data_IF_495212643239
#
_entry.id   IF_495212643239
#
_cell.length_a   1.000
_cell.length_b   1.000
_cell.length_c   1.000
_cell.angle_alpha   90.00
_cell.angle_beta   90.00
_cell.angle_gamma   90.00
#
_symmetry.space_group_name_H-M   'P 1'
#
loop_
_entity.id
_entity.type
_entity.pdbx_description
1 polymer ?
#
# COMPACT_ATOMS: atom_id res chain seq x y z
N UNK A 1 -16.57 -24.02 -23.78
CA UNK A 1 -17.59 -22.76 -24.05
C UNK A 1 -16.75 -22.01 -23.72
N UNK A 2 -15.83 -20.57 -24.32
CA UNK A 2 -15.57 -20.08 -23.91
C UNK A 2 -16.20 -18.49 -23.19
N UNK A 3 -15.97 -17.92 -21.50
CA UNK A 3 -16.70 -17.21 -21.64
C UNK A 3 -15.72 -15.89 -22.08
N UNK A 4 -15.90 -15.22 -22.87
CA UNK A 4 -15.09 -13.89 -23.78
C UNK A 4 -15.68 -12.92 -23.08
N UNK A 5 -14.59 -12.14 -21.61
CA UNK A 5 -15.01 -11.00 -21.80
C UNK A 5 -14.96 -10.30 -22.97
N UNK A 6 -15.49 -9.07 -22.38
CA UNK A 6 -15.98 -8.53 -23.92
C UNK A 6 -15.88 -6.88 -23.43
N UNK A 7 -15.16 -5.83 -23.88
CA UNK A 7 -15.32 -4.46 -23.31
C UNK A 7 -15.84 -3.33 -24.27
N UNK A 8 -17.14 -3.16 -23.95
CA UNK A 8 -17.28 -1.83 -24.57
C UNK A 8 -16.39 -0.12 -24.47
N UNK A 9 -15.67 -0.12 -24.85
CA UNK A 9 -15.16 1.44 -24.77
C UNK A 9 -16.24 2.36 -25.50
N UNK A 10 -16.52 3.78 -24.73
CA UNK A 10 -17.45 4.49 -25.41
C UNK A 10 -17.07 5.75 -24.87
N UNK A 11 -16.56 6.64 -26.32
CA UNK A 11 -16.16 7.89 -25.93
C UNK A 11 -17.27 9.31 -25.88
N UNK A 12 -17.71 9.16 -24.70
CA UNK A 12 -18.39 10.34 -23.83
C UNK A 12 -17.78 11.41 -23.99
N UNK A 13 -16.34 12.05 -23.69
CA UNK A 13 -15.96 13.71 -24.06
C UNK A 13 -16.12 13.99 -25.15
N UNK A 14 -16.62 15.40 -25.41
CA UNK A 14 -16.30 16.39 -26.26
C UNK A 14 -15.43 16.13 -27.43
N UNK A 15 -14.32 15.91 -27.13
CA UNK A 15 -13.03 15.54 -27.65
C UNK A 15 -12.86 14.26 -28.44
N UNK A 16 -12.11 14.19 -29.37
CA UNK A 16 -11.39 12.97 -29.83
C UNK A 16 -10.33 12.37 -28.96
N UNK A 17 -10.85 10.98 -28.28
CA UNK A 17 -9.96 10.31 -27.77
C UNK A 17 -9.12 9.35 -28.73
N UNK A 18 -7.90 9.36 -28.47
CA UNK A 18 -6.94 7.70 -29.19
C UNK A 18 -6.96 7.11 -27.67
N UNK A 19 -7.37 5.75 -27.76
CA UNK A 19 -6.80 4.52 -27.41
C UNK A 19 -5.77 4.17 -27.13
N UNK A 20 -5.02 3.91 -26.35
CA UNK A 20 -3.60 3.12 -25.90
C UNK A 20 -4.37 1.97 -24.76
N UNK A 21 -3.58 0.67 -25.61
CA UNK A 21 -3.64 -0.31 -24.69
C UNK A 21 -2.01 -0.91 -24.49
N UNK A 22 -1.77 -1.71 -23.45
CA UNK A 22 -0.55 -2.56 -23.31
C UNK A 22 -1.13 -3.96 -22.38
N UNK A 23 -0.65 -4.91 -22.91
CA UNK A 23 -0.40 -5.47 -24.34
C UNK A 23 -1.43 -5.02 -25.79
N UNK A 24 -1.34 -4.81 -26.51
CA UNK A 24 -2.22 -4.46 -27.31
C UNK A 24 -3.53 -5.19 -27.98
N UNK A 25 -4.70 -4.67 -28.29
CA UNK A 25 -6.02 -5.63 -27.83
C UNK A 25 -7.00 -5.11 -28.64
N UNK A 26 -6.40 -5.34 -30.24
CA UNK A 26 -7.47 -4.51 -31.20
C UNK A 26 -7.85 -3.14 -31.07
N UNK A 27 -6.59 -2.60 -30.87
CA UNK A 27 -6.24 -0.95 -31.24
C UNK A 27 -5.95 -0.50 -32.11
N UNK A 28 -6.29 -1.71 -33.51
CA UNK A 28 -5.44 -1.66 -34.60
C UNK A 28 -5.92 0.27 -35.07
N UNK A 29 -7.32 0.71 -34.73
CA UNK A 29 -7.87 1.92 -34.71
C UNK A 29 -8.60 2.39 -33.28
N UNK A 30 -7.62 3.36 -33.49
CA UNK A 30 -7.52 3.93 -31.85
C UNK A 30 -8.10 5.17 -31.65
N UNK A 31 -8.29 5.23 -32.98
CA UNK A 31 -9.51 7.13 -32.87
C UNK A 31 -10.59 6.70 -32.78
N UNK A 32 -11.31 7.28 -31.59
CA UNK A 32 -12.61 7.78 -31.19
C UNK A 32 -13.27 9.08 -31.04
N UNK A 33 -14.26 9.12 -32.19
CA UNK A 33 -14.85 10.38 -32.68
C UNK A 33 -15.83 10.47 -31.02
N UNK A 34 -16.48 11.97 -30.76
CA UNK A 34 -17.38 12.14 -29.71
C UNK A 34 -18.71 11.09 -29.65
N UNK A 35 -19.32 10.73 -28.72
CA UNK A 35 -20.68 9.94 -29.23
C UNK A 35 -20.79 8.28 -30.05
N UNK A 36 -18.98 8.19 -30.34
CA UNK A 36 -18.82 6.44 -30.78
C UNK A 36 -18.23 5.28 -29.65
N UNK A 37 -18.76 4.32 -30.02
CA UNK A 37 -18.69 3.31 -29.27
C UNK A 37 -17.83 2.17 -30.09
N UNK A 38 -17.15 1.17 -29.52
CA UNK A 38 -16.61 0.30 -30.32
C UNK A 38 -16.12 -1.32 -28.71
N UNK A 39 -16.81 -2.16 -29.53
CA UNK A 39 -16.77 -3.80 -28.43
C UNK A 39 -15.31 -4.35 -29.01
N UNK A 40 -14.39 -4.61 -27.90
CA UNK A 40 -13.14 -5.31 -27.95
C UNK A 40 -13.09 -6.76 -27.00
N UNK A 41 -12.86 -7.56 -28.30
CA UNK A 41 -12.58 -9.19 -26.93
C UNK A 41 -11.40 -9.43 -26.60
N UNK A 42 -11.34 -9.35 -25.12
CA UNK A 42 -10.34 -9.73 -24.25
C UNK A 42 -10.22 -11.44 -24.67
N UNK A 43 -8.87 -11.76 -24.52
CA UNK A 43 -8.66 -13.34 -24.20
C UNK A 43 -8.56 -13.19 -22.72
N UNK A 44 -9.25 -14.98 -22.52
CA UNK A 44 -9.95 -15.26 -21.34
C UNK A 44 -8.60 -15.17 -19.96
N UNK A 45 -7.01 -14.20 -20.60
CA UNK A 45 -6.16 -14.48 -19.50
C UNK A 45 -5.35 -13.21 -20.07
N UNK A 46 -6.16 -11.76 -20.54
CA UNK A 46 -5.32 -10.71 -20.95
C UNK A 46 -5.07 -9.89 -19.93
N UNK A 47 -3.60 -9.47 -19.22
CA UNK A 47 -3.77 -8.45 -18.33
C UNK A 47 -2.81 -7.24 -18.95
N UNK A 48 -3.32 -6.14 -18.85
CA UNK A 48 -2.54 -5.14 -18.86
C UNK A 48 -2.95 -3.54 -18.92
N UNK A 49 -3.02 -2.70 -19.35
CA UNK A 49 -3.35 -1.13 -19.51
C UNK A 49 -3.92 -0.86 -20.51
N UNK A 50 -4.82 -0.04 -20.11
CA UNK A 50 -5.67 0.28 -21.36
C UNK A 50 -5.97 2.29 -20.73
N UNK A 51 -5.48 3.19 -22.18
CA UNK A 51 -5.74 4.61 -21.68
C UNK A 51 -6.77 5.31 -22.39
N UNK A 52 -6.63 6.73 -22.29
CA UNK A 52 -7.07 7.75 -23.51
C UNK A 52 -6.31 8.85 -23.68
N UNK A 53 -5.90 8.77 -25.11
CA UNK A 53 -5.03 9.42 -25.44
C UNK A 53 -5.25 11.39 -26.11
N UNK A 54 -5.07 12.20 -26.28
CA UNK A 54 -5.69 13.27 -26.62
C UNK A 54 -4.92 14.37 -26.97
N UNK A 55 -5.39 15.31 -27.86
CA UNK A 55 -4.67 15.85 -29.00
C UNK A 55 -3.49 15.26 -29.95
N UNK A 56 -3.59 14.56 -30.29
CA UNK A 56 -2.87 13.50 -30.69
C UNK A 56 -2.91 13.86 -33.09
N UNK A 57 -1.66 13.99 -33.05
CA UNK A 57 -1.12 14.47 -34.54
C UNK A 57 0.06 13.38 -34.99
N UNK A 58 -0.14 13.69 -36.50
CA UNK A 58 1.37 13.32 -37.36
C UNK A 58 1.59 14.37 -37.26
N UNK A 59 3.03 14.51 -37.27
CA UNK A 59 4.21 15.62 -37.80
C UNK A 59 4.81 15.31 -39.13
N UNK A 60 5.15 16.41 -39.93
CA UNK A 60 5.99 16.33 -41.26
C UNK A 60 7.31 15.00 -41.19
N UNK A 61 7.20 14.33 -40.06
CA UNK A 61 8.14 13.31 -40.66
C UNK A 61 7.43 12.08 -39.78
N UNK A 62 6.51 11.87 -40.17
CA UNK A 62 5.35 10.77 -39.96
C UNK A 62 5.47 10.16 -38.13
N UNK A 63 6.17 11.59 -37.82
CA UNK A 63 6.26 10.85 -35.94
C UNK A 63 4.81 11.47 -35.36
N UNK A 64 4.23 10.37 -34.80
CA UNK A 64 2.85 10.22 -34.14
C UNK A 64 3.08 11.04 -32.42
N UNK A 65 2.23 12.26 -32.00
CA UNK A 65 2.83 12.18 -31.22
C UNK A 65 1.20 12.91 -30.04
N UNK A 66 0.88 12.89 -29.18
CA UNK A 66 0.09 13.33 -28.18
C UNK A 66 0.44 14.51 -27.35
N UNK A 67 -0.51 15.30 -27.57
CA UNK A 67 -0.55 15.94 -26.26
C UNK A 67 -0.90 15.48 -24.42
N UNK A 68 -1.32 14.62 -24.08
CA UNK A 68 -1.42 13.53 -22.97
C UNK A 68 -1.63 12.08 -23.68
N UNK A 69 -1.30 11.54 -22.73
CA UNK A 69 -0.80 9.87 -23.05
C UNK A 69 -0.14 9.17 -23.87
N UNK A 70 0.51 9.93 -24.37
CA UNK A 70 1.29 9.62 -25.63
C UNK A 70 2.16 8.43 -25.39
N UNK A 71 2.25 7.24 -26.30
CA UNK A 71 3.10 6.33 -25.95
C UNK A 71 4.67 5.86 -26.97
N UNK A 72 5.15 7.04 -27.65
CA UNK A 72 6.62 8.05 -27.90
C UNK A 72 6.59 7.19 -29.26
N UNK A 73 5.90 7.95 -30.09
CA UNK A 73 6.03 8.02 -31.61
C UNK A 73 4.86 6.99 -32.43
N UNK A 74 4.51 6.58 -31.90
CA UNK A 74 3.66 5.40 -32.99
C UNK A 74 1.74 5.57 -32.66
N UNK A 75 1.16 5.69 -33.23
CA UNK A 75 -0.34 5.39 -33.41
C UNK A 75 -0.61 3.93 -32.42
N UNK A 76 -0.30 3.18 -32.90
CA UNK A 76 -0.28 1.37 -32.20
C UNK A 76 0.74 1.62 -30.66
N UNK A 77 0.54 1.23 -29.75
CA UNK A 77 1.39 1.58 -28.74
C UNK A 77 1.94 -0.09 -28.41
N UNK A 78 3.05 -0.16 -28.74
CA UNK A 78 3.72 -1.51 -28.48
C UNK A 78 5.04 -1.32 -27.99
N UNK A 79 4.91 -0.72 -26.52
CA UNK A 79 5.99 -0.62 -25.39
C UNK A 79 7.02 0.03 -26.04
N UNK A 80 7.88 1.11 -25.09
CA UNK A 80 7.82 0.99 -23.62
C UNK A 80 6.61 1.61 -22.90
N UNK A 81 6.10 1.46 -21.41
CA UNK A 81 5.25 2.00 -21.14
C UNK A 81 4.86 3.49 -20.90
N UNK A 82 4.10 3.99 -21.02
CA UNK A 82 4.00 5.77 -20.72
C UNK A 82 3.80 5.48 -19.11
N UNK A 83 4.20 5.58 -18.00
CA UNK A 83 3.36 5.67 -16.57
C UNK A 83 2.11 5.96 -17.03
N UNK A 84 1.43 4.63 -16.89
CA UNK A 84 0.17 4.69 -17.24
C UNK A 84 -1.21 4.09 -16.35
N UNK A 85 -1.90 5.01 -16.32
CA UNK A 85 -3.23 5.09 -15.02
C UNK A 85 -4.39 4.32 -14.93
N UNK A 86 -4.09 2.60 -15.92
CA UNK A 86 -5.19 1.76 -15.56
C UNK A 86 -4.97 0.31 -15.45
N UNK A 87 -5.28 -0.32 -14.81
CA UNK A 87 -4.94 -2.19 -14.89
C UNK A 87 -5.94 -2.76 -14.61
N UNK A 88 -5.93 -3.52 -15.93
CA UNK A 88 -7.04 -4.82 -15.68
C UNK A 88 -6.41 -5.94 -15.90
N UNK A 89 -7.12 -7.29 -15.55
CA UNK A 89 -6.88 -8.34 -14.96
C UNK A 89 -7.78 -9.42 -15.02
N UNK A 90 -7.96 -10.21 -16.57
CA UNK A 90 -9.30 -10.79 -16.45
C UNK A 90 -8.58 -12.37 -16.80
N UNK A 91 -9.05 -13.28 -15.73
CA UNK A 91 -9.35 -15.17 -15.50
C UNK A 91 -10.53 -15.71 -15.90
N UNK A 92 -10.44 -16.24 -16.54
CA UNK A 92 -11.79 -17.39 -17.01
C UNK A 92 -12.74 -17.31 -16.18
N UNK A 93 -12.67 -16.97 -14.36
CA UNK A 93 -13.69 -17.29 -13.24
C UNK A 93 -13.36 -15.84 -12.66
N UNK A 94 -12.96 -14.76 -12.76
CA UNK A 94 -12.36 -13.81 -12.15
C UNK A 94 -11.72 -13.06 -12.90
N UNK A 95 -12.54 -11.54 -13.02
CA UNK A 95 -12.05 -10.55 -13.87
C UNK A 95 -11.98 -9.45 -12.41
N UNK A 96 -10.61 -8.91 -12.94
CA UNK A 96 -10.42 -7.64 -11.64
C UNK A 96 -10.04 -6.37 -12.57
N UNK A 97 -10.69 -5.30 -11.66
CA UNK A 97 -10.58 -4.30 -12.78
C UNK A 97 -10.17 -3.13 -11.69
N UNK A 98 -9.30 -1.89 -11.95
CA UNK A 98 -9.03 -0.66 -11.65
C UNK A 98 -8.61 0.34 -12.43
N UNK A 99 -8.89 1.51 -11.70
CA UNK A 99 -8.90 2.71 -11.95
C UNK A 99 -7.29 3.53 -11.32
N UNK A 100 -6.35 3.57 -12.29
CA UNK A 100 -5.03 3.68 -11.63
C UNK A 100 -4.60 5.16 -11.24
N UNK A 101 -5.12 6.22 -11.20
CA UNK A 101 -4.13 7.27 -11.06
C UNK A 101 -2.78 7.89 -10.01
N UNK A 102 -2.38 6.40 -9.63
CA UNK A 102 -0.82 6.46 -9.97
C UNK A 102 -0.01 7.48 -10.66
N UNK A 103 -0.27 7.44 -11.87
CA UNK A 103 0.60 8.01 -12.83
C UNK A 103 -0.21 9.65 -13.40
N UNK A 104 -1.23 10.14 -12.73
CA UNK A 104 -1.74 10.93 -13.12
C UNK A 104 -3.31 10.88 -13.88
N UNK A 105 -3.75 12.28 -13.81
CA UNK A 105 -5.30 11.97 -14.82
C UNK A 105 -5.00 13.03 -16.11
N UNK A 106 -5.76 12.60 -17.08
CA UNK A 106 -5.91 13.31 -18.33
C UNK A 106 -7.41 13.49 -18.92
N UNK A 107 -7.93 12.42 -18.26
CA UNK A 107 -9.39 11.82 -19.22
C UNK A 107 -10.29 11.32 -17.99
N UNK A 108 -11.04 11.66 -17.99
CA UNK A 108 -12.57 11.59 -17.07
C UNK A 108 -12.55 9.82 -17.57
N UNK A 109 -12.63 8.92 -16.76
CA UNK A 109 -13.44 7.20 -17.03
C UNK A 109 -14.15 6.56 -16.08
N UNK A 110 -14.97 5.90 -15.98
CA UNK A 110 -15.59 5.29 -15.87
C UNK A 110 -15.73 3.21 -15.88
N UNK A 111 -14.84 3.33 -15.31
CA UNK A 111 -15.47 1.49 -15.90
C UNK A 111 -16.73 0.93 -15.31
N UNK A 112 -17.57 0.11 -15.93
CA UNK A 112 -19.24 -0.13 -15.27
C UNK A 112 -19.42 -1.65 -15.74
N UNK A 113 -18.79 -2.32 -15.22
CA UNK A 113 -18.97 -4.33 -14.95
C UNK A 113 -20.93 -3.88 -16.03
N UNK A 114 -21.27 -5.27 -16.85
CA UNK A 114 -22.31 -5.29 -16.83
C UNK A 114 -22.67 -7.05 -16.46
N UNK A 115 -23.50 -7.21 -15.62
CA UNK A 115 -23.92 -8.54 -14.86
C UNK A 115 -22.26 -9.08 -14.27
N UNK A 116 -22.37 -10.09 -13.52
CA UNK A 116 -21.48 -10.64 -12.71
C UNK A 116 -21.62 -10.44 -11.10
N UNK A 117 -21.22 -10.89 -10.25
CA UNK A 117 -21.01 -10.82 -9.03
C UNK A 117 -19.94 -10.31 -8.07
N UNK A 118 -19.37 -10.13 -7.20
CA UNK A 118 -18.25 -10.30 -6.30
C UNK A 118 -18.02 -11.66 -5.86
N UNK A 119 -16.78 -11.93 -5.79
CA UNK A 119 -16.07 -13.28 -5.68
C UNK A 119 -17.06 -13.54 -4.21
N UNK A 120 -17.70 -14.70 -3.85
CA UNK A 120 -18.13 -15.00 -2.36
C UNK A 120 -20.00 -14.54 -2.56
N UNK A 121 -20.01 -14.24 -3.52
CA UNK A 121 -21.44 -13.60 -3.62
C UNK A 121 -22.11 -12.51 -2.82
N UNK A 122 -21.00 -11.46 -2.54
CA UNK A 122 -21.49 -10.59 -1.76
C UNK A 122 -22.07 -9.78 -2.30
N UNK A 123 -22.89 -9.44 -3.65
CA UNK A 123 -23.44 -8.23 -3.95
C UNK A 123 -23.12 -8.22 -5.84
N UNK A 124 -23.37 -7.11 -6.74
CA UNK A 124 -23.24 -6.95 -7.80
C UNK A 124 -21.75 -6.10 -7.57
N UNK A 125 -21.07 -5.83 -8.83
CA UNK A 125 -19.86 -5.47 -9.06
C UNK A 125 -19.79 -4.51 -8.93
N UNK A 126 -18.82 -3.39 -8.41
CA UNK A 126 -18.90 -1.82 -7.86
C UNK A 126 -18.51 -1.34 -9.42
N UNK A 127 -19.48 0.01 -9.55
CA UNK A 127 -18.42 1.05 -10.58
C UNK A 127 -17.46 1.71 -9.98
N UNK A 128 -16.19 1.49 -10.59
CA UNK A 128 -15.38 1.93 -10.30
C UNK A 128 -15.00 3.65 -11.63
N UNK A 129 -15.20 4.79 -10.75
CA UNK A 129 -15.33 5.73 -11.86
C UNK A 129 -14.35 7.21 -11.52
N UNK A 130 -13.81 7.90 -12.35
CA UNK A 130 -13.01 9.16 -11.73
C UNK A 130 -13.43 10.28 -13.16
N UNK A 131 -14.88 11.07 -12.35
CA UNK A 131 -15.42 12.16 -13.47
C UNK A 131 -15.00 13.35 -13.25
N UNK A 132 -14.06 13.41 -11.77
CA UNK A 132 -14.06 14.85 -11.36
C UNK A 132 -12.90 15.59 -12.71
N UNK A 133 -13.52 17.16 -12.30
CA UNK A 133 -12.35 18.21 -13.34
C UNK A 133 -11.33 18.36 -11.85
N UNK A 134 -9.96 18.02 -12.19
CA UNK A 134 -9.04 18.52 -11.43
C UNK A 134 -8.52 19.50 -11.51
N UNK A 135 -8.35 20.19 -12.84
CA UNK A 135 -7.75 21.57 -13.20
C UNK A 135 -8.02 22.76 -11.79
N UNK A 136 -9.47 22.81 -10.79
CA UNK A 136 -8.89 23.23 -10.08
C UNK A 136 -8.41 22.98 -8.40
N UNK A 137 -7.98 21.61 -8.90
CA UNK A 137 -7.72 21.30 -7.38
C UNK A 137 -5.84 20.67 -7.67
N UNK A 138 -5.51 20.92 -8.65
CA UNK A 138 -4.18 20.48 -8.90
C UNK A 138 -3.12 21.53 -8.57
N UNK A 139 -2.30 21.45 -7.44
CA UNK A 139 -0.93 22.22 -7.07
C UNK A 139 -0.06 22.58 -8.00
N UNK A 140 -0.63 23.86 -8.37
CA UNK A 140 0.12 24.17 -9.48
C UNK A 140 1.89 24.05 -9.19
N UNK A 141 2.10 22.95 -8.62
CA UNK A 141 3.88 22.59 -8.93
C UNK A 141 3.00 21.05 -9.59
N UNK A 142 2.13 20.95 -9.02
CA UNK A 142 2.36 18.87 -9.95
C UNK A 142 1.42 19.25 -11.33
N UNK A 143 1.09 20.07 -11.93
CA UNK A 143 0.31 20.97 -13.16
C UNK A 143 1.73 20.25 -14.02
N UNK A 144 1.87 19.20 -14.71
CA UNK A 144 2.68 19.32 -16.08
C UNK A 144 1.54 19.61 -17.15
N UNK A 145 2.22 20.49 -17.74
CA UNK A 145 1.73 21.54 -18.94
C UNK A 145 1.91 20.93 -20.21
N UNK A 146 0.51 20.73 -20.54
CA UNK A 146 0.90 20.20 -21.95
C UNK A 146 1.32 21.71 -22.81
N UNK A 147 2.07 21.21 -24.01
CA UNK A 147 2.23 22.75 -25.07
C UNK A 147 1.25 23.61 -24.96
N UNK A 148 -0.08 23.95 -25.01
CA UNK A 148 -1.05 24.79 -24.94
C UNK A 148 -1.67 25.60 -23.73
N UNK A 149 -0.96 24.89 -22.50
CA UNK A 149 -1.13 25.37 -21.30
C UNK A 149 -1.87 24.28 -20.48
N UNK A 150 -2.76 23.53 -20.97
CA UNK A 150 -3.63 22.52 -19.83
C UNK A 150 -3.41 21.52 -19.25
N UNK A 151 -3.79 20.99 -18.11
CA UNK A 151 -3.29 20.25 -16.87
C UNK A 151 -3.33 18.61 -17.40
N UNK A 152 -2.04 18.08 -16.60
CA UNK A 152 -1.72 16.90 -16.22
C UNK A 152 -1.02 16.43 -14.25
N UNK A 153 -2.00 16.34 -13.54
CA UNK A 153 -1.93 16.33 -12.31
C UNK A 153 -0.82 15.59 -11.73
N UNK A 154 0.30 15.57 -11.61
CA UNK A 154 1.50 14.29 -11.34
C UNK A 154 1.18 14.03 -9.89
N UNK A 155 1.58 12.17 -9.83
CA UNK A 155 1.09 12.05 -8.05
C UNK A 155 2.40 12.55 -7.08
N UNK A 156 1.85 13.09 -5.41
CA UNK A 156 2.49 13.10 -4.92
C UNK A 156 1.54 12.85 -3.48
N UNK A 157 2.66 13.53 -2.67
CA UNK A 157 1.49 13.92 -0.98
C UNK A 157 0.28 13.99 -1.34
N UNK A 158 -0.59 14.67 -2.14
CA UNK A 158 -1.94 14.79 -2.51
C UNK A 158 -2.71 13.61 -2.53
N UNK A 159 -2.36 12.49 -2.48
CA UNK A 159 -2.93 11.42 -3.13
C UNK A 159 -4.18 11.11 -2.08
N UNK A 160 -4.68 12.19 -1.21
CA UNK A 160 -5.77 12.32 -0.51
C UNK A 160 -6.67 13.03 -1.36
N UNK A 161 -6.46 13.78 -1.29
CA UNK A 161 -7.24 14.93 -2.82
C UNK A 161 -8.03 14.46 -3.62
N UNK A 162 -7.04 13.20 -4.67
CA UNK A 162 -7.42 12.45 -5.70
C UNK A 162 -8.24 11.16 -5.07
N UNK A 163 -8.09 10.69 -3.51
CA UNK A 163 -8.71 9.87 -3.16
C UNK A 163 -10.22 10.28 -2.87
N UNK A 164 -10.51 11.42 -2.16
CA UNK A 164 -11.63 11.99 -2.07
C UNK A 164 -12.45 12.87 -3.24
N UNK A 165 -11.74 12.71 -4.31
CA UNK A 165 -12.97 13.10 -5.53
C UNK A 165 -13.27 11.76 -6.53
N UNK A 166 -12.27 10.44 -6.15
CA UNK A 166 -12.00 9.46 -6.95
C UNK A 166 -12.01 8.30 -5.71
N UNK A 167 -13.17 8.12 -5.16
CA UNK A 167 -12.97 6.80 -3.82
C UNK A 167 -12.45 5.44 -4.23
N UNK A 168 -13.33 5.38 -5.40
CA UNK A 168 -12.83 3.61 -5.55
C UNK A 168 -11.35 3.75 -6.62
N UNK A 169 -11.18 4.72 -7.33
CA UNK A 169 -9.60 4.81 -7.56
C UNK A 169 -8.49 4.75 -7.15
N UNK A 170 -7.61 3.68 -7.51
CA UNK A 170 -6.35 3.87 -6.60
C UNK A 170 -5.22 4.72 -6.97
N UNK A 171 -4.64 5.62 -6.32
CA UNK A 171 -4.40 7.26 -6.54
C UNK A 171 -3.23 7.32 -5.79
N UNK A 172 -2.51 6.43 -5.57
CA UNK A 172 -0.79 6.47 -5.27
C UNK A 172 -0.48 5.08 -5.09
N UNK A 173 0.67 4.34 -5.44
CA UNK A 173 1.15 3.30 -5.71
C UNK A 173 1.07 2.38 -3.79
N UNK A 174 0.20 1.52 -4.49
CA UNK A 174 -0.69 1.17 -2.63
C UNK A 174 -2.19 1.68 -2.38
N UNK A 175 -2.72 1.56 -3.23
CA UNK A 175 -4.40 2.14 -2.54
C UNK A 175 -4.72 0.84 -2.01
N UNK A 176 -3.80 -0.36 -1.67
CA UNK A 176 -4.16 -1.13 -0.34
C UNK A 176 -3.70 -0.69 1.04
N UNK A 177 -3.52 0.37 1.25
CA UNK A 177 -2.17 0.56 2.34
C UNK A 177 -2.71 -0.02 4.20
N UNK A 178 -2.20 -0.33 4.71
CA UNK A 178 -2.31 -1.02 5.86
C UNK A 178 -2.43 -0.02 7.09
N UNK A 179 -2.50 0.24 7.95
CA UNK A 179 -2.17 1.20 9.03
C UNK A 179 -1.50 0.49 10.31
N UNK A 180 -0.33 0.69 10.47
CA UNK A 180 0.50 0.14 11.47
C UNK A 180 0.35 1.41 12.75
N UNK A 181 -0.34 0.51 13.85
CA UNK A 181 -0.39 1.53 15.25
C UNK A 181 0.19 0.48 15.45
N UNK A 182 1.42 1.27 16.64
CA UNK A 182 2.57 1.06 17.60
C UNK A 182 1.82 1.51 19.04
N UNK A 183 1.49 1.19 19.82
CA UNK A 183 1.15 1.28 21.06
C UNK A 183 2.23 0.96 22.26
N UNK A 184 2.93 1.90 22.58
CA UNK A 184 3.49 1.51 23.83
C UNK A 184 2.92 0.91 25.24
N UNK A 185 2.46 0.04 25.82
CA UNK A 185 1.74 -0.34 26.99
C UNK A 185 3.26 -0.34 28.35
N UNK A 186 3.61 -0.67 28.24
CA UNK A 186 5.28 -0.65 29.11
C UNK A 186 5.40 0.77 29.71
N UNK A 187 5.98 0.14 30.96
CA UNK A 187 5.83 1.87 32.10
C UNK A 187 7.39 2.59 31.38
N UNK A 188 8.34 2.34 30.90
CA UNK A 188 9.47 2.62 30.37
C UNK A 188 9.25 3.38 28.79
N UNK A 189 10.05 4.10 28.35
CA UNK A 189 10.23 4.74 27.08
C UNK A 189 10.62 3.07 26.08
N UNK A 190 10.02 2.76 24.81
CA UNK A 190 10.98 2.36 23.80
C UNK A 190 11.28 2.80 22.47
N UNK A 191 11.85 2.19 21.86
CA UNK A 191 12.43 2.18 20.57
C UNK A 191 11.85 1.73 19.48
N UNK A 192 10.91 1.69 19.18
CA UNK A 192 10.73 0.28 18.13
C UNK A 192 11.56 0.81 16.38
N UNK A 193 11.60 -0.28 16.42
CA UNK A 193 12.30 -0.05 14.90
C UNK A 193 11.67 -0.97 13.91
N UNK A 194 12.04 -0.92 12.47
CA UNK A 194 11.10 -1.02 11.44
C UNK A 194 11.92 -1.85 10.28
N UNK A 195 12.02 -3.11 9.38
CA UNK A 195 12.91 -3.60 9.04
C UNK A 195 11.65 -4.23 7.58
N UNK A 196 11.91 -3.51 5.62
CA UNK A 196 11.08 -4.18 4.93
C UNK A 196 12.25 -5.21 4.22
N UNK A 197 11.66 -6.31 4.30
CA UNK A 197 12.11 -7.74 4.17
C UNK A 197 13.04 -7.44 2.40
N UNK A 198 13.98 -8.13 1.75
CA UNK A 198 13.85 -8.79 0.27
C UNK A 198 14.87 -7.41 -0.18
N UNK A 199 15.42 -6.75 0.76
CA UNK A 199 15.98 -5.84 0.57
C UNK A 199 15.67 -4.80 -0.67
N UNK A 200 13.75 -4.81 -0.08
CA UNK A 200 13.11 -3.62 -0.67
C UNK A 200 13.03 -1.78 0.24
N UNK A 201 12.12 -0.82 -0.50
CA UNK A 201 12.40 0.32 0.11
C UNK A 201 12.02 0.10 1.44
N UNK A 202 12.53 0.61 2.74
CA UNK A 202 11.82 0.79 3.66
C UNK A 202 10.84 1.34 4.46
N UNK A 203 10.14 2.10 5.07
CA UNK A 203 9.43 2.50 5.66
C UNK A 203 10.01 3.80 5.47
N UNK A 204 9.14 4.92 6.00
CA UNK A 204 9.34 6.35 5.96
C UNK A 204 9.97 6.77 7.22
N UNK A 205 10.03 5.82 8.33
CA UNK A 205 10.10 6.09 9.76
C UNK A 205 10.77 4.31 10.04
N UNK A 206 12.29 4.16 10.42
CA UNK A 206 12.79 2.98 10.07
C UNK A 206 13.38 3.04 11.78
N UNK A 207 12.77 4.05 12.92
CA UNK A 207 13.15 3.81 14.11
C UNK A 207 12.93 5.04 14.89
N UNK A 208 12.44 5.17 15.98
CA UNK A 208 11.65 6.57 16.21
C UNK A 208 11.31 6.09 17.71
N UNK A 209 11.32 6.98 18.63
CA UNK A 209 11.20 7.00 20.60
C UNK A 209 9.37 7.08 20.91
N UNK A 210 9.01 6.09 21.51
CA UNK A 210 7.82 5.94 22.25
C UNK A 210 7.41 5.85 23.10
N UNK A 211 7.16 7.28 24.14
CA UNK A 211 7.17 7.27 24.91
C UNK A 211 5.55 6.32 25.90
N UNK A 212 6.03 5.91 27.26
CA UNK A 212 4.54 5.40 27.65
C UNK A 212 3.49 5.78 27.69
N UNK A 213 2.80 4.50 27.25
CA UNK A 213 1.47 5.02 27.11
C UNK A 213 1.16 5.80 25.51
N UNK A 214 2.27 6.10 24.91
CA UNK A 214 1.90 6.51 23.69
C UNK A 214 1.86 5.87 22.40
N UNK A 215 1.40 6.27 21.25
CA UNK A 215 1.11 5.80 20.41
C UNK A 215 1.59 6.20 19.03
N UNK A 216 1.92 5.26 17.93
CA UNK A 216 2.54 6.09 16.42
C UNK A 216 1.99 5.31 15.34
N UNK A 217 1.49 6.33 14.38
CA UNK A 217 1.15 5.17 13.23
C UNK A 217 1.58 5.32 11.80
N UNK A 218 2.09 4.33 11.13
CA UNK A 218 2.75 3.94 10.15
C UNK A 218 1.71 3.78 8.90
N UNK A 219 2.19 4.08 7.84
CA UNK A 219 1.16 3.83 6.51
C UNK A 219 1.99 2.69 5.78
N UNK A 220 1.89 1.39 5.76
CA UNK A 220 2.44 0.50 4.73
C UNK A 220 1.54 -0.03 3.53
N UNK A 221 2.27 0.22 2.32
CA UNK A 221 1.00 0.00 0.95
C UNK A 221 1.62 -1.37 0.90
N UNK A 222 0.63 -2.28 0.51
CA UNK A 222 0.53 -3.75 -0.14
C UNK A 222 1.11 -3.50 -1.71
N UNK A 223 1.95 -4.71 -1.97
CA UNK A 223 2.19 -5.76 -1.44
C UNK A 223 3.59 -5.46 -0.29
N UNK A 224 3.55 -5.88 1.18
CA UNK A 224 4.77 -5.25 2.45
C UNK A 224 4.94 -6.89 2.91
N UNK A 225 6.38 -7.14 2.81
CA UNK A 225 6.85 -8.28 3.94
C UNK A 225 7.96 -7.60 4.53
N UNK A 226 7.61 -7.62 5.75
CA UNK A 226 8.92 -7.40 6.88
C UNK A 226 8.76 -7.16 8.50
N UNK A 227 9.28 -6.95 9.62
CA UNK A 227 9.53 -6.78 11.07
C UNK A 227 9.46 -5.89 11.22
N UNK A 228 8.80 -6.00 12.65
CA UNK A 228 9.02 -5.15 13.92
C UNK A 228 9.16 -5.05 15.17
N UNK A 229 10.35 -4.16 16.11
CA UNK A 229 11.05 -5.06 17.30
C UNK A 229 10.78 -3.47 17.87
N UNK A 230 11.03 -3.57 19.17
CA UNK A 230 11.69 -2.49 20.04
C UNK A 230 12.48 -2.58 20.50
N UNK A 231 13.58 -1.57 20.38
CA UNK A 231 14.97 -1.92 21.66
C UNK A 231 14.05 -0.74 23.10
N UNK A 232 15.06 -1.19 24.08
CA UNK A 232 14.88 -0.52 25.49
C UNK A 232 16.26 -0.22 26.02
N UNK A 233 16.01 0.80 27.33
CA UNK A 233 17.17 1.54 27.24
C UNK A 233 18.11 1.76 26.68
N UNK A 234 17.95 2.94 25.99
CA UNK A 234 18.32 3.66 24.93
C UNK A 234 18.79 5.15 25.66
N UNK A 235 19.91 4.70 24.96
CA UNK A 235 21.13 6.55 25.65
C UNK A 235 21.69 7.34 24.43
N UNK A 236 21.95 8.78 24.59
CA UNK A 236 22.82 9.41 23.37
C UNK A 236 23.84 9.67 24.23
N UNK A 237 25.12 9.23 23.83
CA UNK A 237 26.06 9.58 24.12
C UNK A 237 26.93 10.96 23.27
N UNK A 238 26.67 11.69 23.48
CA UNK A 238 27.30 12.95 23.04
C UNK A 238 26.97 13.13 20.97
N UNK A 239 27.01 11.84 20.58
CA UNK A 239 26.67 11.90 19.07
C UNK A 239 25.86 10.51 18.57
N UNK A 240 26.01 9.25 18.94
CA UNK A 240 25.77 7.86 19.11
C UNK A 240 24.56 7.52 20.14
N UNK A 241 23.63 6.64 19.49
CA UNK A 241 22.73 6.20 20.03
C UNK A 241 22.75 4.86 20.06
N UNK A 242 22.54 4.39 21.30
CA UNK A 242 22.86 3.21 21.54
C UNK A 242 21.55 2.81 22.39
N UNK A 243 21.61 1.17 22.04
CA UNK A 243 20.25 0.50 22.91
C UNK A 243 21.16 -0.86 23.60
N UNK A 244 20.53 -1.33 24.93
CA UNK A 244 21.09 -2.35 25.74
C UNK A 244 20.56 -3.84 25.42
N UNK A 245 19.34 -3.55 24.41
CA UNK A 245 18.52 -4.40 23.90
C UNK A 245 17.45 -4.46 22.51
N UNK A 246 18.28 -5.06 21.74
CA UNK A 246 17.38 -5.12 20.45
C UNK A 246 18.09 -3.81 19.73
N UNK A 247 19.34 -3.04 19.64
CA UNK A 247 20.25 -2.58 18.98
C UNK A 247 19.52 -2.56 17.54
N UNK A 248 19.93 -1.57 16.53
CA UNK A 248 20.38 -2.19 15.12
C UNK A 248 21.54 -1.54 14.49
N UNK A 249 22.70 -1.19 15.43
CA UNK A 249 24.15 -0.69 14.75
C UNK A 249 24.17 0.32 14.39
N UNK A 250 22.85 1.56 14.17
CA UNK A 250 23.33 2.28 13.09
C UNK A 250 24.12 3.35 14.07
N UNK A 251 23.97 3.62 15.37
CA UNK A 251 24.21 4.85 16.03
C UNK A 251 23.39 6.41 15.99
N UNK A 252 22.04 5.51 15.77
CA UNK A 252 20.87 6.60 15.47
C UNK A 252 19.51 5.90 15.90
N UNK A 253 18.91 6.95 15.66
CA UNK A 253 17.17 6.11 16.66
C UNK A 253 16.87 5.55 15.37
N UNK A 254 17.15 6.03 13.83
CA UNK A 254 16.42 5.46 12.27
C UNK A 254 17.43 4.27 12.27
N UNK A 255 17.29 2.81 12.04
CA UNK A 255 17.41 2.16 12.10
C UNK A 255 18.39 1.35 10.31
N UNK A 256 17.52 2.40 9.60
CA UNK A 256 18.14 2.85 7.77
C UNK A 256 18.25 1.34 7.31
N UNK A 257 17.37 0.31 7.58
CA UNK A 257 17.21 -0.96 6.54
C UNK A 257 18.36 -2.17 7.46
N UNK A 258 18.98 -1.78 8.63
CA UNK A 258 19.55 -2.74 9.12
C UNK A 258 18.60 -3.43 10.25
N UNK A 259 18.47 -4.71 10.82
CA UNK A 259 17.98 -5.78 12.01
C UNK A 259 18.06 -5.28 13.81
N UNK A 260 17.51 -5.60 14.24
CA UNK A 260 17.65 -5.66 15.54
C UNK A 260 19.07 -6.90 15.45
N UNK A 261 19.74 -6.21 16.66
CA UNK A 261 20.87 -7.31 17.33
C UNK A 261 20.36 -8.02 18.12
N UNK A 262 19.93 -9.50 17.62
CA UNK A 262 19.46 -10.58 18.90
C UNK A 262 19.89 -10.63 20.24
N UNK A 263 19.05 -10.39 21.34
CA UNK A 263 18.05 -11.05 21.55
C UNK A 263 17.17 -10.03 21.27
N UNK A 264 16.08 -9.98 20.43
CA UNK A 264 14.43 -9.17 20.07
C UNK A 264 13.75 -10.21 20.10
N UNK A 265 12.63 -10.05 20.38
CA UNK A 265 10.85 -9.89 20.11
C UNK A 265 10.65 -9.14 19.23
N UNK A 266 10.43 -10.37 18.24
CA UNK A 266 9.29 -9.40 16.52
C UNK A 266 8.37 -9.97 16.61
N UNK A 267 7.90 -8.99 15.80
CA UNK A 267 6.42 -9.04 14.85
C UNK A 267 6.74 -8.69 13.63
N UNK A 268 6.48 -9.99 13.06
CA UNK A 268 6.90 -9.97 11.29
C UNK A 268 4.85 -10.07 10.86
N UNK A 269 5.03 -9.14 9.79
CA UNK A 269 3.48 -9.17 8.74
C UNK A 269 4.18 -9.44 7.35
N UNK A 270 3.41 -9.87 6.65
CA UNK A 270 3.24 -9.86 5.03
C UNK A 270 1.84 -9.56 4.82
N UNK A 271 1.67 -8.46 4.24
CA UNK A 271 0.78 -8.07 4.06
C UNK A 271 0.21 -8.42 2.05
N UNK A 272 -0.27 -8.83 1.81
CA UNK A 272 -0.66 -9.65 0.25
C UNK A 272 -1.22 -8.34 -0.55
N UNK A 273 -0.34 -8.64 -2.03
CA UNK A 273 -1.36 -7.47 -2.86
C UNK A 273 -2.45 -7.87 -3.22
N UNK A 274 -3.24 -6.96 -4.18
CA UNK A 274 -4.57 -7.23 -4.39
C UNK A 274 -6.03 -7.58 -3.42
N UNK A 275 -5.73 -7.23 -2.13
CA UNK A 275 -6.67 -7.82 -0.85
C UNK A 275 -6.81 -9.67 -0.86
N UNK A 276 -4.92 -9.88 -0.84
CA UNK A 276 -4.83 -11.38 -0.77
C UNK A 276 -5.06 -11.50 0.68
N UNK A 277 -4.65 -13.04 1.16
CA UNK A 277 -4.52 -13.28 2.44
C UNK A 277 -2.85 -12.95 3.33
N UNK A 278 -3.20 -11.78 4.16
CA UNK A 278 -2.65 -11.19 5.37
C UNK A 278 -2.19 -12.45 5.83
N UNK A 279 -0.46 -12.48 6.47
CA UNK A 279 -0.28 -12.99 7.18
C UNK A 279 0.75 -12.25 8.26
N UNK A 280 0.65 -12.70 9.75
CA UNK A 280 1.41 -11.99 11.11
C UNK A 280 1.54 -12.62 11.76
N UNK A 281 2.85 -13.02 13.21
CA UNK A 281 2.92 -13.38 13.92
C UNK A 281 4.06 -13.19 14.50
N UNK A 282 4.07 -13.10 16.26
CA UNK A 282 4.90 -12.95 17.23
C UNK A 282 5.99 -13.84 16.76
N UNK A 283 7.52 -13.58 16.83
CA UNK A 283 7.87 -14.48 16.57
C UNK A 283 9.16 -14.20 17.44
N UNK A 284 9.85 -15.46 18.50
CA UNK A 284 11.18 -15.37 19.32
C UNK A 284 11.79 -15.77 18.73
N UNK A 285 12.29 -16.85 17.42
CA UNK A 285 13.49 -16.91 16.80
C UNK A 285 14.53 -16.22 17.21
N UNK A 286 14.29 -14.80 17.25
CA UNK A 286 15.64 -13.99 17.40
C UNK A 286 15.64 -13.45 18.80
N UNK A 287 15.16 -14.45 19.87
CA UNK A 287 15.04 -14.07 21.86
C UNK A 287 13.84 -13.54 21.66
N UNK A 288 13.76 -13.45 22.91
CA UNK A 288 12.72 -12.07 23.58
C UNK A 288 13.99 -11.16 24.34
N UNK A 289 12.89 -10.09 24.62
CA UNK A 289 13.69 -8.59 25.40
C UNK A 289 12.72 -7.89 25.87
N UNK A 290 11.11 -7.72 25.28
CA UNK A 290 10.10 -7.70 25.84
C UNK A 290 8.91 -8.18 25.57
N UNK A 291 7.65 -7.53 25.95
CA UNK A 291 6.66 -9.14 25.79
C UNK A 291 5.90 -8.28 24.71
N UNK A 292 5.50 -8.90 23.57
CA UNK A 292 4.72 -8.21 22.46
C UNK A 292 3.47 -8.88 22.11
N UNK A 293 2.80 -8.21 20.91
CA UNK A 293 1.22 -8.40 20.64
C UNK A 293 1.21 -7.82 19.15
N UNK A 294 0.77 -8.76 18.16
CA UNK A 294 -0.47 -8.11 16.89
C UNK A 294 -1.64 -8.41 17.01
N UNK A 295 -2.19 -7.77 16.68
CA UNK A 295 -3.83 -7.58 16.98
C UNK A 295 -4.44 -6.85 15.25
N UNK A 296 -5.47 -7.75 14.94
CA UNK A 296 -6.10 -7.10 13.57
C UNK A 296 -7.07 -6.17 13.55
N UNK A 297 -7.44 -4.83 13.02
CA UNK A 297 -8.61 -4.44 12.92
C UNK A 297 -9.16 -4.44 11.89
N UNK A 298 -10.18 -4.75 11.53
CA UNK A 298 -10.89 -5.06 10.32
C UNK A 298 -10.56 -6.31 9.59
N UNK A 299 -10.64 -6.29 8.55
CA UNK A 299 -10.77 -7.65 7.69
C UNK A 299 -11.50 -8.95 7.50
N UNK A 300 -11.27 -10.00 6.99
CA UNK A 300 -11.95 -10.67 7.06
C UNK A 300 -11.64 -12.04 7.60
N UNK A 301 -11.84 -13.29 7.55
CA UNK A 301 -11.54 -14.31 8.04
C UNK A 301 -10.94 -14.48 9.47
N UNK A 302 -10.06 -15.69 9.98
CA UNK A 302 -9.70 -15.67 11.29
C UNK A 302 -9.46 -14.66 12.11
N UNK A 303 -8.45 -13.99 11.67
CA UNK A 303 -8.41 -12.17 12.11
C UNK A 303 -7.59 -12.95 13.89
N UNK A 304 -6.88 -13.51 14.05
CA UNK A 304 -7.01 -13.73 15.67
C UNK A 304 -5.38 -13.39 15.80
N UNK A 305 -5.35 -12.81 17.57
CA UNK A 305 -4.29 -11.93 17.83
C UNK A 305 -2.98 -13.24 17.85
N UNK A 306 -1.90 -12.53 17.84
CA UNK A 306 -0.49 -13.26 17.99
C UNK A 306 -0.32 -12.61 19.12
N UNK A 307 0.60 -12.84 20.03
CA UNK A 307 1.26 -12.49 21.55
C UNK A 307 1.91 -13.15 22.43
N UNK A 308 3.23 -12.74 22.18
CA UNK A 308 3.76 -12.95 23.91
C UNK A 308 3.90 -12.22 24.87
N UNK A 309 2.94 -12.39 25.82
CA UNK A 309 2.87 -11.59 26.83
C UNK A 309 3.74 -11.33 28.18
N UNK A 310 3.80 -12.59 28.33
CA UNK A 310 4.71 -13.47 29.32
C UNK A 310 5.75 -12.28 29.26
N UNK A 311 6.11 -12.41 30.27
CA UNK A 311 8.04 -11.94 30.65
C UNK A 311 8.55 -13.15 31.03
N UNK A 312 9.43 -13.22 29.56
CA UNK A 312 10.23 -14.56 29.56
C UNK A 312 11.67 -14.77 30.04
N UNK A 313 11.87 -13.42 30.18
CA UNK A 313 13.21 -12.98 31.06
C UNK A 313 13.24 -13.59 32.15
N UNK A 314 12.20 -13.52 32.64
CA UNK A 314 11.61 -14.30 34.35
C UNK A 314 12.18 -15.59 34.28
N UNK A 315 11.96 -16.65 32.95
CA UNK A 315 12.29 -18.03 33.41
C UNK A 315 13.21 -18.30 32.11
N UNK A 316 14.28 -17.44 31.92
CA UNK A 316 15.47 -17.46 31.65
C UNK A 316 16.23 -18.26 32.01
N UNK A 317 16.62 -19.39 31.07
CA UNK A 317 17.67 -20.35 31.96
C UNK A 317 18.99 -19.36 32.07
N UNK A 318 19.97 -19.84 33.14
CA UNK A 318 21.11 -18.82 32.89
C UNK A 318 22.20 -18.30 31.67
N UNK A 319 22.46 -19.55 31.20
CA UNK A 319 23.38 -20.12 30.00
C UNK A 319 22.56 -19.26 28.78
N UNK A 320 21.44 -18.72 28.98
CA UNK A 320 20.74 -18.03 27.85
C UNK A 320 20.68 -16.22 28.09
N UNK A 321 20.72 -15.77 29.65
CA UNK A 321 21.04 -14.76 29.52
C UNK A 321 21.95 -14.07 29.04
N UNK A 322 21.44 -12.69 28.77
CA UNK A 322 22.18 -11.44 28.18
C UNK A 322 21.46 -10.21 29.21
N UNK A 323 22.95 -10.06 30.21
CA UNK A 323 22.52 -9.48 31.46
C UNK A 323 23.19 -8.39 31.01
N UNK A 324 22.02 -7.17 31.09
CA UNK A 324 22.58 -5.67 30.41
C UNK A 324 23.38 -4.61 31.80
N UNK A 325 24.42 -3.73 31.93
CA UNK A 325 24.69 -2.84 32.90
C UNK A 325 23.88 -2.74 33.76
N UNK A 326 22.47 -2.65 33.78
CA UNK A 326 21.94 -2.33 34.86
C UNK A 326 21.11 -3.76 35.52
N UNK A 327 21.69 -4.78 35.17
CA UNK A 327 21.10 -5.95 36.00
C UNK A 327 20.04 -6.44 35.09
N UNK A 328 19.61 -5.88 34.12
CA UNK A 328 18.43 -6.50 33.32
C UNK A 328 19.08 -7.73 32.13
N UNK A 329 17.95 -8.83 32.27
CA UNK A 329 17.99 -9.99 31.68
C UNK A 329 17.38 -9.72 30.29
N UNK A 330 18.02 -10.64 29.02
CA UNK A 330 17.09 -10.55 27.71
C UNK A 330 17.40 -11.99 27.54
N UNK A 331 16.52 -12.55 27.02
CA UNK A 331 16.74 -14.43 26.77
C UNK A 331 17.07 -14.36 25.04
N UNK A 332 18.13 -15.18 25.49
CA UNK A 332 18.41 -16.39 24.07
C UNK A 332 17.74 -17.65 24.14
N UNK A 333 18.09 -18.45 22.78
CA UNK A 333 17.00 -19.38 22.84
C UNK A 333 16.98 -20.74 23.82
N UNK A 334 15.74 -20.88 24.20
CA UNK A 334 15.81 -22.92 24.65
C UNK A 334 14.43 -22.72 26.23
N UNK A 335 14.11 -23.93 26.26
CA UNK A 335 12.12 -23.70 26.32
C UNK A 335 11.82 -23.92 27.68
N UNK A 336 10.60 -22.50 28.27
CA UNK A 336 9.32 -23.29 28.73
C UNK A 336 9.08 -23.13 30.64
N UNK A 337 8.07 -22.47 30.82
CA UNK A 337 7.37 -22.60 32.14
C UNK A 337 7.04 -21.09 32.67
N UNK A 338 6.07 -21.20 33.93
CA UNK A 338 5.30 -20.23 33.59
C UNK A 338 5.05 -19.44 35.23
N UNK A 339 4.52 -17.82 35.01
CA UNK A 339 3.73 -17.13 36.02
C UNK A 339 3.80 -15.57 35.63
N UNK A 340 2.79 -15.03 35.86
CA UNK A 340 2.20 -13.67 36.15
C UNK A 340 2.98 -12.37 35.86
N UNK A 341 1.84 -11.63 35.62
CA UNK A 341 1.43 -9.95 34.79
C UNK A 341 2.89 -9.29 34.03
N UNK A 342 2.59 -8.70 33.70
CA UNK A 342 2.65 -7.16 33.11
C UNK A 342 2.81 -6.33 31.88
N UNK A 343 2.79 -5.18 31.51
CA UNK A 343 2.77 -4.87 30.48
C UNK A 343 3.39 -4.90 29.09
N UNK A 344 2.59 -4.91 27.92
CA UNK A 344 2.70 -5.25 26.76
C UNK A 344 2.86 -4.06 25.85
N UNK A 345 3.84 -4.27 24.73
CA UNK A 345 4.34 -3.60 23.49
C UNK A 345 3.06 -3.96 22.39
N UNK A 346 2.40 -3.33 21.91
CA UNK A 346 1.07 -3.54 20.91
C UNK A 346 1.32 -3.07 19.10
N UNK A 347 1.40 -4.33 18.28
CA UNK A 347 1.18 -3.74 17.32
C UNK A 347 -0.26 -4.28 17.01
N UNK A 348 -0.78 -2.68 16.40
CA UNK A 348 -1.89 -2.77 15.48
C UNK A 348 -2.48 -2.93 14.63
N UNK A 349 -2.31 -3.90 13.50
CA UNK A 349 -2.57 -4.06 11.96
C UNK A 349 -4.15 -3.63 11.63
N UNK A 350 -4.40 -2.19 11.10
CA UNK A 350 -5.64 -1.87 10.56
C UNK A 350 -5.53 -1.98 8.73
N UNK A 351 -5.86 -2.95 8.06
CA UNK A 351 -6.19 -2.76 7.18
C UNK A 351 -7.57 -1.97 6.45
N UNK A 352 -7.40 -1.18 5.81
CA UNK A 352 -8.13 -0.03 5.51
C UNK A 352 -8.66 -0.85 4.26
N UNK A 353 -10.26 -1.55 4.56
CA UNK A 353 -11.09 -1.49 3.45
C UNK A 353 -11.39 -0.47 3.06
N UNK A 354 -11.36 0.41 2.36
CA UNK A 354 -12.39 2.07 2.22
C UNK A 354 -13.15 1.90 1.89
N UNK A 355 -14.00 0.70 1.69
CA UNK A 355 -15.51 0.53 1.70
C UNK A 355 -16.37 1.03 2.56
N UNK A 356 -15.98 0.97 4.39
CA UNK A 356 -16.67 1.18 4.96
C UNK A 356 -15.93 2.23 6.52
N UNK A 357 -15.68 3.72 5.84
CA UNK A 357 -15.28 4.52 6.95
C UNK A 357 -16.78 5.42 6.82
N UNK A 358 -17.76 4.74 6.98
CA UNK A 358 -19.29 5.40 7.78
C UNK A 358 -18.05 6.31 8.36
N UNK A 359 -18.29 7.85 8.40
CA UNK A 359 -17.99 8.73 9.59
C UNK A 359 -19.03 8.34 10.58
N UNK A 360 -18.66 8.44 12.17
CA UNK A 360 -19.68 8.73 13.11
C UNK A 360 -20.72 9.56 12.36
N UNK A 361 -22.33 9.48 12.20
CA UNK A 361 -22.76 10.39 12.08
C UNK A 361 -23.48 10.87 13.75
N UNK A 362 -22.66 12.29 14.08
CA UNK A 362 -22.68 12.76 15.27
C UNK A 362 -24.60 12.91 15.89
N UNK A 363 -25.12 12.08 16.12
CA UNK A 363 -26.27 12.54 16.52
C UNK A 363 -25.96 13.45 17.96
N UNK A 364 -26.31 14.77 18.02
CA UNK A 364 -26.37 15.48 18.75
C UNK A 364 -27.52 15.77 18.85
N UNK A 365 -28.26 14.83 20.41
CA UNK A 365 -29.81 15.25 20.66
C UNK A 365 -29.33 16.50 21.27
N UNK A 366 -30.41 17.68 20.72
CA UNK A 366 -30.74 18.51 21.75
C UNK A 366 -32.25 18.89 21.64
#
# INVERSE_FOLDING_TARGET
GQSTVTFNYENRCTELIWLGATPSIGDSDPEFTSGTSKTLQMPDQWKGFIWGRTKCSLNASNYFSCGTGDCGGNKICQWPVPNSPYKLQTNPLVVSYELNLNHGHNVPVRIQPVGGSLVGGSGPCPVVDCAQDFSNVCPPNLVAKGKDGRYTCQPNEYSSVFKKACGLAHTYPGAHSAKITFTNNCSKTIWPGTLTSDLKPQLSNTGFELLSKASLTLDVQAPWKGRFWARTQCSTNSTNFTCETADCGTGKVACNGTGAIPPASLVEINIADNRGMDYYDVSLVDGFNLPVSVATRGGTGDCKNSSCPADVNAVCPGELQVIGSDGSVAFGLGPSAPGMNHSIFHVKLETLDIRNKELPISTTHL
#
